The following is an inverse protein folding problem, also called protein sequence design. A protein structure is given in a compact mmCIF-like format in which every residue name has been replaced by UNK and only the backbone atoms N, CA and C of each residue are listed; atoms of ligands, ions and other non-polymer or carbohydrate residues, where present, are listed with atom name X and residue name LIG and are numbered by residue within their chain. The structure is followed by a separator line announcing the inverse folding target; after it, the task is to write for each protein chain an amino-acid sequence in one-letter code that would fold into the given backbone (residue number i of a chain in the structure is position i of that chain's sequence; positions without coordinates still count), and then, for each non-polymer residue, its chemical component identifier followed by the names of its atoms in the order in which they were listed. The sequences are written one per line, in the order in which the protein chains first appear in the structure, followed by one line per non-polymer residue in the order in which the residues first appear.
data_IF_993723882876
#
_entry.id   IF_993723882876
#
_cell.length_a   1.000
_cell.length_b   1.000
_cell.length_c   1.000
_cell.angle_alpha   90.00
_cell.angle_beta   90.00
_cell.angle_gamma   90.00
#
_symmetry.space_group_name_H-M   'P 1'
#
loop_
_entity.id
_entity.type
_entity.pdbx_description
1 polymer ?
#
# COMPACT_ATOMS: atom_id res chain seq x y z
N UNK A 1 7.75 5.63 -16.70
CA UNK A 1 9.00 4.91 -16.08
C UNK A 1 8.88 3.82 -15.91
N UNK A 2 7.95 3.37 -14.87
CA UNK A 2 7.36 2.46 -14.32
C UNK A 2 6.75 1.17 -15.51
N UNK A 3 6.10 1.81 -16.26
CA UNK A 3 6.01 0.68 -17.68
C UNK A 3 7.06 0.12 -18.66
N UNK A 4 7.75 1.10 -18.62
CA UNK A 4 8.90 1.17 -19.19
C UNK A 4 9.80 -0.02 -18.52
N UNK A 5 10.07 0.15 -17.06
CA UNK A 5 10.65 -1.06 -16.59
C UNK A 5 10.22 -2.20 -16.57
N UNK A 6 8.75 -2.32 -16.40
CA UNK A 6 8.13 -3.48 -16.16
C UNK A 6 8.11 -4.65 -18.10
N UNK A 7 8.40 -3.65 -19.07
CA UNK A 7 8.64 -4.33 -20.26
C UNK A 7 9.77 -4.84 -20.31
N UNK A 8 10.79 -3.35 -19.75
CA UNK A 8 12.23 -3.88 -20.09
C UNK A 8 12.90 -4.78 -19.31
N UNK A 9 12.48 -5.57 -18.24
CA UNK A 9 13.21 -6.72 -17.00
C UNK A 9 13.45 -7.72 -17.83
N UNK A 10 12.71 -7.75 -18.89
CA UNK A 10 12.54 -9.25 -19.82
C UNK A 10 13.84 -9.45 -20.79
N UNK A 11 14.26 -7.78 -20.88
CA UNK A 11 15.70 -7.73 -22.07
C UNK A 11 16.78 -7.91 -21.01
N UNK A 12 18.14 -8.88 -21.61
CA UNK A 12 19.06 -8.59 -21.01
C UNK A 12 19.94 -7.90 -21.04
N UNK A 13 19.47 -6.66 -21.54
CA UNK A 13 20.00 -5.27 -21.55
C UNK A 13 19.67 -4.55 -20.39
N UNK A 14 18.43 -4.73 -19.89
CA UNK A 14 18.11 -4.14 -18.68
C UNK A 14 18.90 -3.99 -17.29
N UNK A 15 19.49 -2.71 -16.75
CA UNK A 15 20.39 -3.20 -15.82
C UNK A 15 19.35 -3.97 -14.07
N UNK A 16 19.92 -5.04 -13.67
CA UNK A 16 18.91 -5.70 -12.90
C UNK A 16 19.00 -4.95 -11.55
N UNK A 17 19.85 -3.57 -11.34
CA UNK A 17 19.43 -3.09 -10.31
C UNK A 17 18.52 -2.17 -10.02
N UNK A 18 17.88 -1.86 -11.16
CA UNK A 18 16.68 -1.71 -11.41
C UNK A 18 15.33 -2.38 -11.44
N UNK A 19 15.46 -3.44 -11.99
CA UNK A 19 14.53 -4.42 -11.24
C UNK A 19 13.68 -4.80 -10.07
N UNK A 20 13.22 -5.63 -9.64
CA UNK A 20 12.37 -5.83 -8.03
C UNK A 20 13.50 -5.96 -7.10
N UNK A 21 13.44 -5.15 -5.99
CA UNK A 21 14.56 -6.30 -4.80
C UNK A 21 13.52 -6.45 -3.85
N UNK A 22 14.23 -7.76 -3.59
CA UNK A 22 13.66 -8.84 -3.07
C UNK A 22 14.44 -9.25 -1.56
N UNK A 23 15.15 -7.66 -1.11
CA UNK A 23 15.59 -7.27 -0.12
C UNK A 23 15.71 -5.85 0.04
N UNK A 24 16.49 -5.61 1.17
CA UNK A 24 16.81 -3.95 1.54
C UNK A 24 17.13 -3.39 0.30
N UNK A 25 16.76 -2.41 -0.06
CA UNK A 25 16.93 -1.32 -1.29
C UNK A 25 15.37 -0.78 -2.24
N UNK A 26 15.61 -0.62 -3.07
CA UNK A 26 13.85 0.31 -3.69
C UNK A 26 14.87 0.18 -5.21
N UNK A 27 14.36 -0.56 -6.36
CA UNK A 27 14.28 -0.38 -7.76
C UNK A 27 13.09 0.30 -8.35
N UNK A 28 13.59 0.41 -9.91
CA UNK A 28 12.98 1.55 -10.65
C UNK A 28 11.28 1.44 -10.65
N UNK A 29 11.20 -0.43 -10.13
CA UNK A 29 9.85 -1.20 -10.21
C UNK A 29 8.89 -0.58 -9.56
N UNK A 30 9.79 -0.88 -8.37
CA UNK A 30 9.65 -0.97 -6.59
C UNK A 30 8.48 0.38 -6.31
N UNK A 31 8.97 1.66 -7.21
CA UNK A 31 8.11 2.84 -7.12
C UNK A 31 6.77 2.79 -7.72
N UNK A 32 6.33 1.93 -8.86
CA UNK A 32 5.34 2.22 -9.36
C UNK A 32 4.16 1.94 -8.48
N UNK A 33 3.95 1.32 -7.37
CA UNK A 33 3.09 1.18 -6.44
C UNK A 33 2.54 2.36 -5.54
N UNK A 34 3.98 3.21 -5.21
CA UNK A 34 3.74 4.15 -4.02
C UNK A 34 3.44 5.34 -4.98
N UNK A 35 3.71 5.64 -6.79
CA UNK A 35 3.62 6.52 -7.57
C UNK A 35 1.83 6.35 -7.81
N UNK A 36 1.42 5.16 -7.82
CA UNK A 36 -0.30 4.91 -7.80
C UNK A 36 -0.82 5.41 -6.51
N UNK A 37 -0.02 5.41 -5.51
CA UNK A 37 -1.01 5.54 -4.25
C UNK A 37 -0.95 7.08 -4.21
N UNK A 38 0.02 7.89 -4.42
CA UNK A 38 0.35 9.36 -4.59
C UNK A 38 -0.74 9.62 -5.30
N UNK A 39 -1.16 9.27 -6.96
CA UNK A 39 -1.84 9.82 -7.79
C UNK A 39 -3.06 9.48 -7.36
N UNK A 40 -3.72 8.68 -6.73
CA UNK A 40 -4.95 8.92 -5.65
C UNK A 40 -5.34 9.77 -4.88
N UNK A 41 -4.35 9.83 -4.07
CA UNK A 41 -4.25 10.42 -3.49
C UNK A 41 -4.76 12.36 -3.14
N UNK A 42 -3.98 12.72 -4.64
CA UNK A 42 -4.12 13.81 -4.79
C UNK A 42 -5.42 14.37 -5.49
N UNK A 43 -6.26 13.19 -6.34
CA UNK A 43 -7.37 13.66 -6.56
C UNK A 43 -7.93 13.17 -5.69
N UNK A 44 -8.34 12.97 -4.57
CA UNK A 44 -9.01 12.39 -3.51
C UNK A 44 -10.20 13.41 -3.12
N UNK A 45 -11.35 12.93 -2.33
CA UNK A 45 -12.09 14.27 -1.92
C UNK A 45 -11.76 14.67 -0.77
N UNK A 46 -10.76 13.94 -0.24
CA UNK A 46 -10.06 14.59 1.19
C UNK A 46 -9.12 15.74 0.67
N UNK A 47 -8.46 16.01 -0.83
CA UNK A 47 -7.35 16.85 -0.80
C UNK A 47 -8.44 17.60 -1.54
N UNK A 48 -9.50 17.50 -1.84
CA UNK A 48 -10.43 18.65 -2.53
C UNK A 48 -11.13 19.28 -1.12
N UNK A 49 -11.16 19.09 0.29
CA UNK A 49 -11.55 19.47 1.12
C UNK A 49 -12.98 18.86 1.74
N UNK A 50 -14.10 17.75 0.81
CA UNK A 50 -14.88 17.23 0.92
C UNK A 50 -15.49 16.37 2.05
N UNK A 51 -14.86 16.09 2.70
CA UNK A 51 -14.56 14.96 3.49
C UNK A 51 -15.51 15.25 4.78
N UNK A 52 -15.88 16.51 5.49
CA UNK A 52 -16.18 17.06 6.89
C UNK A 52 -17.59 17.12 7.03
N UNK A 53 -18.66 16.51 5.55
CA UNK A 53 -20.28 17.24 5.63
C UNK A 53 -20.48 15.26 5.67
N UNK A 54 -20.32 14.24 6.30
CA UNK A 54 -20.57 13.26 6.70
C UNK A 54 -20.38 12.18 8.33
N UNK A 55 -21.55 11.60 8.30
CA UNK A 55 -20.91 10.45 9.67
C UNK A 55 -20.28 9.77 8.94
N UNK A 56 -18.98 9.30 10.07
CA UNK A 56 -18.31 8.04 9.82
C UNK A 56 -18.74 7.01 9.64
N UNK A 57 -19.95 6.64 9.73
CA UNK A 57 -20.67 5.32 9.79
C UNK A 57 -20.69 5.33 8.10
N UNK A 58 -21.52 6.51 7.52
CA UNK A 58 -21.93 6.63 5.94
C UNK A 58 -21.18 6.61 5.09
N UNK A 59 -19.51 7.53 5.63
CA UNK A 59 -18.42 7.29 5.22
C UNK A 59 -17.68 5.94 4.61
N UNK A 60 -17.67 5.67 5.71
CA UNK A 60 -17.43 3.79 6.16
C UNK A 60 -18.25 3.09 4.88
N UNK A 61 -19.15 2.98 4.95
CA UNK A 61 -20.58 2.25 3.87
C UNK A 61 -19.93 2.80 2.57
N UNK A 62 -20.33 3.99 2.49
CA UNK A 62 -19.67 4.49 1.05
C UNK A 62 -18.14 3.87 0.59
N UNK A 63 -17.17 3.84 1.29
CA UNK A 63 -16.25 3.12 0.89
C UNK A 63 -16.63 1.98 0.83
N UNK A 64 -16.72 1.23 1.61
CA UNK A 64 -17.13 -0.33 1.41
C UNK A 64 -17.92 -0.47 0.19
N UNK A 65 -18.26 -0.31 0.15
CA UNK A 65 -19.03 -0.15 -1.35
C UNK A 65 -18.53 0.15 -2.90
N UNK A 66 -17.18 1.40 -2.55
CA UNK A 66 -16.27 1.35 -3.43
C UNK A 66 -15.20 0.95 -3.14
N UNK A 67 -15.04 -0.04 -2.11
CA UNK A 67 -14.11 -1.57 -1.79
C UNK A 67 -14.53 -2.64 -3.25
N UNK A 68 -16.00 -3.04 -2.86
CA UNK A 68 -16.33 -4.02 -3.71
C UNK A 68 -15.83 -4.66 -5.11
N UNK A 69 -15.51 -3.89 -6.24
CA UNK A 69 -14.61 -3.85 -7.40
C UNK A 69 -13.46 -4.17 -6.73
N UNK A 70 -13.08 -3.99 -5.97
CA UNK A 70 -11.01 -3.74 -6.12
C UNK A 70 -10.76 -5.13 -5.75
N UNK A 71 -11.98 -5.39 -4.26
CA UNK A 71 -12.16 -7.26 -3.92
C UNK A 71 -12.35 -7.80 -4.64
N UNK A 72 -13.32 -7.83 -5.73
CA UNK A 72 -13.76 -8.88 -6.90
C UNK A 72 -12.31 -9.08 -7.86
N UNK A 73 -11.72 -8.20 -8.26
CA UNK A 73 -10.76 -7.86 -8.91
C UNK A 73 -9.38 -8.57 -7.85
N UNK A 74 -10.00 -8.65 -6.75
CA UNK A 74 -8.47 -9.37 -5.56
C UNK A 74 -8.96 -11.01 -5.77
N UNK A 75 -9.94 -11.58 -5.26
CA UNK A 75 -10.73 -12.19 -5.81
C UNK A 75 -10.19 -13.16 -6.75
N UNK A 76 -10.95 -12.56 -8.22
CA UNK A 76 -10.42 -12.93 -9.00
C UNK A 76 -9.39 -13.45 -9.64
N UNK A 77 -8.10 -12.30 -9.31
CA UNK A 77 -6.52 -12.66 -9.22
C UNK A 77 -6.13 -13.89 -8.54
N UNK A 78 -6.77 -13.95 -7.55
CA UNK A 78 -6.49 -15.23 -7.05
C UNK A 78 -6.47 -16.52 -7.07
N UNK A 79 -7.83 -16.60 -8.11
CA UNK A 79 -8.87 -17.42 -8.32
C UNK A 79 -7.97 -17.71 -9.56
N UNK A 80 -7.41 -16.47 -10.45
CA UNK A 80 -7.13 -17.27 -11.27
C UNK A 80 -5.22 -17.92 -11.46
N UNK A 81 -4.50 -17.04 -10.66
CA UNK A 81 -3.23 -17.78 -10.15
C UNK A 81 -3.07 -18.89 -9.58
N UNK A 82 -3.88 -19.41 -8.91
CA UNK A 82 -4.11 -20.76 -8.24
C UNK A 82 -5.04 -21.58 -9.24
N UNK A 83 -5.38 -21.12 -9.99
CA UNK A 83 -6.08 -22.15 -10.98
C UNK A 83 -5.45 -22.58 -12.34
N UNK A 84 -4.17 -21.39 -12.43
CA UNK A 84 -3.33 -21.82 -13.31
C UNK A 84 -1.70 -21.88 -12.90
N UNK A 85 -1.77 -22.95 -11.82
CA UNK A 85 -0.59 -23.04 -11.14
C UNK A 85 1.02 -21.89 -11.84
N UNK A 86 0.59 -20.63 -11.98
CA UNK A 86 1.23 -19.71 -12.01
C UNK A 86 2.30 -19.24 -11.28
N UNK A 87 3.53 -19.20 -11.24
CA UNK A 87 4.65 -19.35 -10.60
C UNK A 87 4.33 -17.65 -9.87
N UNK A 88 3.58 -17.55 -8.48
CA UNK A 88 3.49 -16.05 -7.53
C UNK A 88 4.45 -15.73 -6.53
N UNK A 89 5.35 -14.74 -6.71
CA UNK A 89 6.15 -14.42 -6.15
C UNK A 89 5.58 -13.60 -5.02
N UNK A 90 6.04 -15.19 -3.95
CA UNK A 90 5.10 -14.96 -2.44
C UNK A 90 5.68 -13.97 -1.29
N UNK A 91 6.93 -13.10 -1.82
CA UNK A 91 8.08 -11.92 -0.95
C UNK A 91 7.14 -11.19 -1.48
N UNK A 92 6.29 -11.16 -2.14
CA UNK A 92 6.07 -9.32 -2.51
C UNK A 92 5.01 -9.05 -1.38
N UNK A 93 3.51 -9.82 -1.27
CA UNK A 93 2.55 -9.40 -0.63
C UNK A 93 2.06 -10.36 0.20
N UNK A 94 2.22 -11.69 -0.09
CA UNK A 94 2.26 -12.95 0.57
C UNK A 94 1.34 -14.00 -0.32
N UNK A 95 0.84 -15.31 0.40
CA UNK A 95 0.41 -16.29 -0.24
C UNK A 95 -1.25 -15.99 -0.72
N UNK A 96 -1.95 -15.55 -0.26
CA UNK A 96 -3.38 -15.03 -0.10
C UNK A 96 -3.93 -13.44 -0.48
N UNK A 97 -2.05 -12.53 -0.18
CA UNK A 97 -2.54 -11.36 -0.62
C UNK A 97 -2.25 -10.95 -1.58
N UNK A 98 -2.94 -9.72 -1.94
CA UNK A 98 -2.51 -8.48 -3.63
C UNK A 98 -2.69 -7.67 -3.45
N UNK A 99 -1.95 -6.55 -4.27
CA UNK A 99 -1.72 -5.59 -4.44
C UNK A 99 -3.79 -4.99 -4.33
N UNK A 100 -4.63 -5.55 -5.14
CA UNK A 100 -6.07 -5.25 -4.73
C UNK A 100 -6.47 -5.18 -2.96
N UNK A 101 -6.11 -5.95 -2.15
CA UNK A 101 -6.15 -5.84 -0.68
C UNK A 101 -5.68 -5.07 -0.34
N UNK A 102 -4.59 -4.72 -0.65
CA UNK A 102 -3.66 -3.54 0.12
C UNK A 102 -3.99 -2.29 -0.39
N UNK A 103 -4.84 -2.21 -1.39
CA UNK A 103 -5.77 -0.54 -2.04
C UNK A 103 -6.75 -0.54 -1.16
N UNK A 104 -7.65 -1.90 -1.23
CA UNK A 104 -9.10 -1.79 -0.49
C UNK A 104 -8.81 -1.55 1.08
N UNK A 105 -7.95 -2.48 1.70
CA UNK A 105 -7.67 -2.00 3.04
C UNK A 105 -6.83 -0.18 3.32
N UNK A 106 -6.00 -0.32 2.43
CA UNK A 106 -5.82 1.32 2.47
C UNK A 106 -6.33 2.28 2.02
N UNK A 107 -7.56 2.32 1.46
CA UNK A 107 -8.76 2.80 1.47
C UNK A 107 -10.11 2.83 2.63
N UNK A 108 -10.00 1.90 3.33
CA UNK A 108 -10.44 1.38 4.80
C UNK A 108 -9.56 2.35 5.62
N UNK A 109 -8.83 2.08 5.88
CA UNK A 109 -7.54 3.32 6.94
C UNK A 109 -7.56 4.47 6.65
N UNK A 110 -7.19 4.85 5.64
CA UNK A 110 -7.38 6.22 5.16
C UNK A 110 -8.52 6.88 5.29
N UNK A 111 -9.67 6.47 4.95
CA UNK A 111 -11.34 6.99 5.57
C UNK A 111 -11.58 6.95 6.93
N UNK A 112 -10.76 6.11 7.80
CA UNK A 112 -11.09 5.92 9.23
C UNK A 112 -9.93 7.29 9.55
N UNK A 113 -8.57 7.17 9.05
CA UNK A 113 -7.91 8.14 9.53
C UNK A 113 -8.29 9.34 9.46
N UNK A 114 -8.75 10.16 8.38
CA UNK A 114 -9.82 11.45 7.76
C UNK A 114 -10.54 11.62 8.57
N UNK A 115 -11.39 10.60 9.36
CA UNK A 115 -12.63 11.07 9.84
C UNK A 115 -11.97 11.80 11.42
N UNK A 116 -10.94 11.15 11.71
CA UNK A 116 -10.04 11.56 13.14
C UNK A 116 -9.64 12.88 13.06
N UNK A 117 -8.37 13.08 11.72
CA UNK A 117 -7.49 14.30 11.91
C UNK A 117 -8.44 15.17 10.40
N UNK A 118 -8.18 16.39 10.88
CA UNK A 118 -8.04 17.23 10.12
C UNK A 118 -7.23 17.28 8.90
N UNK A 119 -7.55 17.58 7.28
CA UNK A 119 -6.42 17.52 6.51
C UNK A 119 -5.94 18.73 6.58
N UNK A 120 -6.02 19.71 7.92
CA UNK A 120 -4.58 20.45 7.87
C UNK A 120 -3.48 19.94 8.30
N UNK A 121 -3.70 18.91 9.07
CA UNK A 121 -2.94 17.87 10.35
C UNK A 121 -1.77 17.39 8.91
N UNK A 122 -2.25 17.10 7.95
CA UNK A 122 -1.73 15.88 6.83
C UNK A 122 -0.46 15.53 7.07
N UNK A 123 -0.08 16.62 7.14
CA UNK A 123 1.57 16.51 6.92
C UNK A 123 2.55 16.02 8.65
N UNK A 124 1.63 16.52 9.13
CA UNK A 124 1.89 16.15 10.84
C UNK A 124 1.61 14.44 10.54
N UNK A 125 0.47 13.98 10.30
CA UNK A 125 0.19 12.53 10.46
C UNK A 125 1.10 11.74 9.60
N UNK A 126 1.45 12.17 8.49
CA UNK A 126 2.26 11.24 7.66
C UNK A 126 3.35 11.45 8.23
N UNK A 127 3.99 12.15 8.88
CA UNK A 127 5.21 11.87 9.71
C UNK A 127 5.30 11.38 10.71
N UNK A 128 4.11 11.38 11.85
CA UNK A 128 3.79 10.69 13.10
C UNK A 128 4.04 9.13 12.75
N UNK A 129 2.82 8.90 11.46
CA UNK A 129 3.05 7.46 11.01
C UNK A 129 4.23 7.09 10.23
N UNK A 130 4.66 7.87 9.45
CA UNK A 130 6.20 7.24 9.03
C UNK A 130 7.68 7.12 9.94
N UNK A 131 7.44 7.71 11.15
CA UNK A 131 7.80 7.84 12.31
C UNK A 131 8.07 6.79 13.31
N UNK A 132 6.54 6.06 13.41
CA UNK A 132 6.07 5.26 14.52
C UNK A 132 6.77 3.57 13.97
N UNK A 133 6.01 3.98 12.48
CA UNK A 133 6.46 2.60 11.73
C UNK A 133 7.34 2.57 11.34
N UNK A 134 8.74 3.06 11.47
CA UNK A 134 9.93 2.33 11.06
C UNK A 134 10.51 2.68 12.85
N UNK A 135 10.08 3.36 13.57
CA UNK A 135 10.63 2.74 14.83
C UNK A 135 10.33 1.50 15.10
N UNK A 136 8.93 0.88 15.04
CA UNK A 136 8.22 -0.40 14.94
C UNK A 136 8.86 -1.58 14.09
N UNK A 137 9.59 -1.01 12.59
CA UNK A 137 10.54 -1.97 12.32
C UNK A 137 11.50 -2.08 12.63
N UNK A 138 12.42 -1.07 13.46
CA UNK A 138 13.84 -0.83 13.28
C UNK A 138 13.59 -1.77 15.00
N UNK A 139 13.08 -1.35 16.03
CA UNK A 139 13.12 -1.12 17.43
C UNK A 139 12.58 -2.93 17.82
N UNK A 140 11.38 -3.14 17.16
CA UNK A 140 10.39 -4.39 17.60
C UNK A 140 11.10 -5.14 17.40
N UNK A 141 12.05 -5.21 15.77
CA UNK A 141 12.61 -6.62 15.01
C UNK A 141 11.24 -6.71 13.93
N UNK A 142 10.62 -6.27 13.76
CA UNK A 142 9.41 -6.32 12.81
C UNK A 142 9.68 -6.46 11.32
N UNK A 143 11.41 -5.92 11.00
CA UNK A 143 11.64 -5.64 10.03
C UNK A 143 12.66 -7.93 9.80
N UNK A 144 13.21 -7.83 10.85
CA UNK A 144 13.22 -9.67 11.01
C UNK A 144 11.84 -10.84 10.57
N UNK A 145 10.98 -10.32 11.25
CA UNK A 145 9.72 -11.09 11.08
C UNK A 145 9.42 -11.31 9.86
N UNK A 146 9.10 -9.51 8.87
CA UNK A 146 8.81 -9.90 8.07
C UNK A 146 9.40 -10.58 6.68
N UNK A 147 10.81 -10.45 6.51
CA UNK A 147 11.61 -11.18 6.05
C UNK A 147 12.22 -12.83 6.77
N UNK A 148 12.14 -12.83 7.47
CA UNK A 148 12.79 -14.47 8.06
C UNK A 148 10.98 -15.11 8.31
N UNK A 149 10.25 -14.70 9.01
CA UNK A 149 9.06 -15.05 9.51
C UNK A 149 8.97 -15.08 11.11
N UNK A 150 7.94 -15.66 11.63
CA UNK A 150 7.75 -16.25 13.28
C UNK A 150 8.78 -16.80 13.73
N UNK A 151 9.37 -17.82 12.95
CA UNK A 151 9.94 -18.89 13.68
C UNK A 151 11.94 -18.64 13.11
N UNK A 152 12.19 -17.46 12.42
CA UNK A 152 13.10 -17.42 11.79
C UNK A 152 13.58 -18.09 10.75
N UNK A 153 13.03 -18.97 9.76
CA UNK A 153 13.16 -20.22 8.99
C UNK A 153 12.36 -20.11 7.85
N UNK A 154 11.56 -19.11 7.55
CA UNK A 154 10.79 -18.40 6.35
C UNK A 154 9.38 -19.72 6.62
N UNK A 155 9.33 -20.28 7.88
CA UNK A 155 7.63 -20.44 8.02
C UNK A 155 6.75 -19.74 7.61
N UNK A 156 5.46 -20.15 6.87
CA UNK A 156 4.32 -19.40 6.65
C UNK A 156 3.19 -19.83 7.32
N UNK A 157 3.41 -20.47 8.68
CA UNK A 157 2.30 -21.10 9.59
C UNK A 157 1.47 -19.96 9.99
N UNK A 158 0.02 -19.78 9.02
CA UNK A 158 -0.85 -19.45 9.70
C UNK A 158 -1.25 -18.12 8.59
N UNK A 159 -2.66 -17.91 8.77
CA UNK A 159 -3.03 -16.33 7.67
C UNK A 159 -1.78 -15.58 7.92
N UNK A 160 -1.81 -14.85 9.09
CA UNK A 160 -1.38 -13.55 9.44
C UNK A 160 0.36 -14.12 9.07
N UNK A 161 0.64 -14.80 9.19
CA UNK A 161 2.29 -14.88 8.90
C UNK A 161 2.55 -15.31 7.31
N UNK A 162 1.69 -15.66 6.36
CA UNK A 162 1.80 -15.93 5.14
C UNK A 162 1.56 -14.81 4.53
N UNK A 163 0.58 -13.62 5.04
CA UNK A 163 0.42 -12.54 4.59
C UNK A 163 0.95 -11.10 5.17
N UNK A 164 1.91 -11.23 5.62
CA UNK A 164 2.79 -10.50 6.58
C UNK A 164 3.58 -9.16 5.53
N UNK A 165 3.83 -9.59 4.59
CA UNK A 165 4.72 -8.57 3.66
C UNK A 165 3.33 -7.25 3.30
N UNK A 166 2.15 -8.30 2.95
CA UNK A 166 1.62 -7.68 2.29
C UNK A 166 0.51 -6.44 3.77
N UNK A 167 0.58 -7.20 5.01
CA UNK A 167 -0.21 -6.32 6.09
C UNK A 167 0.80 -5.30 6.73
N UNK A 168 2.14 -5.39 7.14
CA UNK A 168 3.20 -4.62 7.31
C UNK A 168 3.43 -3.75 6.66
N UNK A 169 2.98 -3.72 4.87
CA UNK A 169 3.18 -2.50 4.72
C UNK A 169 2.32 -1.64 4.33
N UNK A 170 1.11 -2.08 5.27
CA UNK A 170 -0.02 -0.72 5.12
C UNK A 170 0.08 0.59 5.92
N UNK A 171 1.27 0.50 6.91
CA UNK A 171 0.92 1.97 7.87
C UNK A 171 2.20 2.75 6.18
N UNK A 172 2.77 2.27 6.18
CA UNK A 172 3.50 2.94 4.60
C UNK A 172 3.13 2.97 3.92
N UNK A 173 2.25 2.77 3.15
CA UNK A 173 1.56 2.97 1.92
C UNK A 173 0.22 3.88 2.53
N UNK A 174 -0.32 4.31 4.20
CA UNK A 174 -0.45 5.41 4.39
C UNK A 174 -0.04 6.52 4.25
N UNK A 175 1.07 6.07 4.70
CA UNK A 175 2.07 7.66 5.05
C UNK A 175 2.40 8.20 3.71
N UNK A 176 2.32 7.27 3.01
CA UNK A 176 2.50 7.87 1.67
C UNK A 176 1.08 8.63 0.80
N UNK A 177 0.01 8.10 0.81
CA UNK A 177 -1.33 8.48 0.84
C UNK A 177 -1.46 9.96 1.39
N UNK A 178 -1.36 9.67 2.84
CA UNK A 178 -1.50 10.97 3.33
C UNK A 178 -0.93 12.28 2.70
N UNK A 179 0.69 12.30 2.64
CA UNK A 179 1.44 12.97 2.31
C UNK A 179 0.82 13.52 0.70
N UNK A 180 0.37 12.26 -0.22
CA UNK A 180 -0.05 12.92 -1.14
C UNK A 180 -1.13 13.72 -1.28
N UNK A 181 -2.37 13.71 -0.23
CA UNK A 181 -3.10 14.71 0.31
C UNK A 181 -2.97 15.96 0.23
N UNK A 182 -1.30 15.86 1.49
CA UNK A 182 -1.25 17.58 1.69
C UNK A 182 -1.10 17.81 0.41
N UNK A 183 -0.19 17.29 -0.62
CA UNK A 183 -0.09 17.92 -1.68
C UNK A 183 -0.57 18.07 -2.76
N UNK A 184 -1.66 17.16 -3.13
CA UNK A 184 -3.15 17.53 -3.34
C UNK A 184 -3.77 18.55 -3.03
N UNK A 185 -3.85 18.79 -1.52
CA UNK A 185 -4.19 20.15 -1.15
C UNK A 185 -3.78 21.39 -1.45
N UNK A 186 -2.31 21.89 -1.31
CA UNK A 186 -1.79 22.74 -1.85
C UNK A 186 -1.86 22.99 -3.08
N UNK A 187 -2.15 22.05 -3.92
CA UNK A 187 -2.24 22.16 -5.39
C UNK A 187 -3.68 22.78 -6.33
N UNK A 188 -4.98 21.76 -4.81
CA UNK A 188 -5.74 22.68 -5.13
C UNK A 188 -6.55 24.05 -4.25
N UNK A 189 -5.27 24.98 -3.75
CA UNK A 189 -5.67 26.20 -2.78
C UNK A 189 -5.24 27.14 -3.77
N UNK A 190 -6.70 27.27 -4.24
CA UNK A 190 -6.60 28.83 -4.89
C UNK A 190 -6.02 29.69 -4.68
N UNK A 191 -5.10 30.18 -5.64
CA UNK A 191 -4.43 31.50 -4.58
C UNK A 191 -5.32 33.03 -5.30
#
# INVERSE_FOLDING_TARGET
MTAIAILAVDFSVFPRRLAKSETYGFGGMDNGVGFFVIANAIVSPEARGKHFLRPMVSQLKHCLKGCVPLLVLGFGRLLAVKGTDYHEHVTEYGVHWNFFFTLAALKLTSTVLYSLIRVNQSVVAGLTITCVHQTVLSVFGLSSYVMDGRDGTGSRVGILDANREGILSIPGYLAIYVFGVALGKFLFEKR
#
